data_IF_356207556917
#
_entry.id   IF_356207556917
#
_cell.length_a   1.000
_cell.length_b   1.000
_cell.length_c   1.000
_cell.angle_alpha   90.00
_cell.angle_beta   90.00
_cell.angle_gamma   90.00
#
_symmetry.space_group_name_H-M   'P 1'
#
loop_
_entity.id
_entity.type
_entity.pdbx_description
1 polymer ?
#
# COMPACT_ATOMS: atom_id res chain seq x y z
N UNK A 1 9.52 21.69 -39.71
CA UNK A 1 10.72 20.39 -39.67
C UNK A 1 9.80 19.46 -39.38
N UNK A 2 8.60 18.88 -40.64
CA UNK A 2 7.89 17.74 -40.30
C UNK A 2 8.53 16.65 -39.84
N UNK A 3 8.54 15.62 -38.51
CA UNK A 3 8.55 14.76 -38.34
C UNK A 3 8.24 13.38 -39.08
N UNK A 4 9.26 13.43 -40.24
CA UNK A 4 8.87 11.84 -40.24
C UNK A 4 8.82 10.74 -39.86
N UNK A 5 8.05 9.96 -40.05
CA UNK A 5 6.78 8.82 -39.35
C UNK A 5 8.33 8.22 -38.85
N UNK A 6 9.26 7.87 -37.84
CA UNK A 6 10.29 6.82 -37.44
C UNK A 6 8.93 5.18 -37.54
N UNK A 7 10.12 4.61 -38.50
CA UNK A 7 9.83 2.76 -37.87
C UNK A 7 10.18 2.27 -36.27
N UNK A 8 9.18 2.06 -35.53
CA UNK A 8 9.57 2.13 -34.40
C UNK A 8 8.17 2.28 -33.19
N UNK A 9 7.04 2.41 -34.05
CA UNK A 9 5.75 2.85 -33.15
C UNK A 9 5.10 1.33 -31.97
N UNK A 10 5.80 0.18 -31.83
CA UNK A 10 5.51 -0.30 -30.66
C UNK A 10 5.98 -0.54 -29.50
N UNK A 11 6.68 0.92 -29.22
CA UNK A 11 7.55 0.95 -27.87
C UNK A 11 6.67 2.01 -26.71
N UNK A 12 5.41 2.91 -27.54
CA UNK A 12 4.52 3.66 -26.57
C UNK A 12 3.63 2.71 -26.36
N UNK A 13 2.60 1.90 -26.92
CA UNK A 13 1.69 1.17 -26.59
C UNK A 13 2.62 0.16 -25.45
N UNK A 14 3.20 -0.57 -25.69
CA UNK A 14 4.21 -1.92 -24.82
C UNK A 14 4.85 -0.91 -23.08
N UNK A 15 5.38 0.05 -23.87
CA UNK A 15 5.14 0.89 -22.73
C UNK A 15 4.42 1.36 -21.70
N UNK A 16 3.13 1.70 -22.29
CA UNK A 16 1.77 1.65 -21.39
C UNK A 16 1.24 0.36 -21.06
N UNK A 17 1.19 -0.68 -21.80
CA UNK A 17 0.62 -1.83 -21.21
C UNK A 17 1.55 -2.44 -20.36
N UNK A 18 2.99 -2.58 -19.77
CA UNK A 18 3.87 -2.47 -19.13
C UNK A 18 3.74 -2.00 -17.80
N UNK A 19 3.22 -0.43 -17.75
CA UNK A 19 2.87 0.10 -16.31
C UNK A 19 1.31 0.25 -16.18
N UNK A 20 0.12 -0.17 -17.11
CA UNK A 20 -0.71 -1.00 -16.65
C UNK A 20 -0.85 -2.32 -16.19
N UNK A 21 -0.03 -3.43 -16.59
CA UNK A 21 0.10 -4.50 -16.09
C UNK A 21 0.65 -4.53 -14.64
N UNK A 22 1.64 -3.72 -14.24
CA UNK A 22 2.22 -3.44 -12.91
C UNK A 22 1.22 -3.09 -12.09
N UNK A 23 0.39 -1.95 -12.58
CA UNK A 23 -0.80 -1.45 -11.98
C UNK A 23 -1.73 -2.49 -11.26
N UNK A 24 -1.99 -3.56 -12.09
CA UNK A 24 -2.72 -4.23 -12.20
C UNK A 24 -2.41 -5.52 -10.63
N UNK A 25 -0.75 -5.64 -10.95
CA UNK A 25 0.04 -6.50 -10.09
C UNK A 25 -0.35 -6.20 -9.02
N UNK A 26 -0.81 -4.46 -8.93
CA UNK A 26 -0.23 -4.45 -7.17
C UNK A 26 -2.23 -3.42 -7.10
N UNK A 27 -3.18 -4.41 -7.23
CA UNK A 27 -4.43 -3.20 -7.27
C UNK A 27 -5.09 -4.11 -6.16
N UNK A 28 -5.19 -3.13 -4.98
CA UNK A 28 -5.85 -3.57 -3.88
C UNK A 28 -7.24 -3.66 -4.03
N UNK A 29 -7.54 -4.71 -4.45
CA UNK A 29 -9.45 -5.71 -4.76
C UNK A 29 -9.45 -5.61 -3.04
N UNK A 30 -10.69 -4.79 -2.02
CA UNK A 30 -11.17 -5.22 -1.02
C UNK A 30 -11.96 -6.68 -1.31
N UNK A 31 -12.02 -7.67 -0.69
CA UNK A 31 -13.13 -8.83 -0.42
C UNK A 31 -13.97 -8.06 -0.13
N UNK A 32 -14.90 -8.01 -1.01
CA UNK A 32 -16.78 -7.99 -0.28
C UNK A 32 -16.97 -8.43 0.87
N UNK A 33 -16.34 -9.32 1.80
CA UNK A 33 -16.51 -10.14 3.25
C UNK A 33 -16.47 -9.24 3.89
N UNK A 34 -17.93 -8.11 3.88
CA UNK A 34 -18.20 -7.92 5.32
C UNK A 34 -19.22 -8.78 5.75
N UNK A 35 -18.37 -9.96 5.92
CA UNK A 35 -19.49 -11.34 6.92
C UNK A 35 -18.03 -11.77 7.61
N UNK A 36 -17.93 -11.98 8.36
CA UNK A 36 -17.23 -12.26 10.13
C UNK A 36 -16.18 -13.27 9.64
N UNK A 37 -15.22 -13.22 10.51
CA UNK A 37 -14.07 -14.34 10.69
C UNK A 37 -12.74 -14.18 11.03
N UNK A 38 -12.10 -13.83 12.35
CA UNK A 38 -10.88 -14.19 11.90
C UNK A 38 -10.13 -15.21 11.43
N UNK A 39 -9.23 -15.26 10.61
CA UNK A 39 -9.06 -16.22 10.03
C UNK A 39 -7.38 -15.83 8.55
N UNK A 40 -7.24 -14.47 8.09
CA UNK A 40 -6.60 -14.34 7.08
C UNK A 40 -5.27 -14.08 7.08
N UNK A 41 -4.82 -13.76 8.25
CA UNK A 41 -3.40 -13.03 8.48
C UNK A 41 -2.72 -14.33 8.52
N UNK A 42 -2.96 -15.55 8.55
CA UNK A 42 -1.71 -16.83 8.73
C UNK A 42 -1.80 -17.11 6.93
N UNK A 43 -2.41 -16.88 5.95
CA UNK A 43 -2.64 -17.73 4.71
C UNK A 43 -1.48 -16.57 3.87
N UNK A 44 -0.74 -15.27 3.97
CA UNK A 44 -0.31 -14.34 3.39
C UNK A 44 1.00 -14.76 4.15
N UNK A 45 1.40 -15.27 5.25
CA UNK A 45 2.44 -15.48 5.82
C UNK A 45 3.13 -16.88 5.39
N UNK A 46 2.20 -17.86 5.59
CA UNK A 46 1.95 -18.97 5.03
C UNK A 46 2.79 -19.49 3.34
N UNK A 47 2.25 -18.47 2.51
CA UNK A 47 2.74 -18.32 1.14
C UNK A 47 4.20 -17.81 0.81
N UNK A 48 4.82 -17.01 1.78
CA UNK A 48 6.21 -16.38 1.62
C UNK A 48 7.31 -17.42 2.15
N UNK A 49 6.43 -18.08 3.14
CA UNK A 49 7.74 -19.17 4.02
C UNK A 49 7.62 -20.23 3.35
N UNK A 50 7.90 -20.68 2.06
CA UNK A 50 7.74 -22.30 1.86
C UNK A 50 9.26 -22.40 1.52
N UNK A 51 10.23 -23.20 1.98
CA UNK A 51 11.10 -23.70 1.21
C UNK A 51 11.13 -25.33 0.67
N UNK A 52 11.78 -25.19 -0.91
CA UNK A 52 11.96 -26.50 -1.21
C UNK A 52 12.29 -27.47 -0.80
N UNK A 53 11.87 -28.52 -1.13
CA UNK A 53 12.00 -30.12 -0.82
C UNK A 53 11.63 -31.14 0.46
N UNK A 54 10.60 -31.90 0.54
CA UNK A 54 11.37 -33.01 0.30
C UNK A 54 9.74 -33.88 0.40
N UNK A 55 9.18 -34.35 -0.58
CA UNK A 55 8.69 -35.56 -0.47
C UNK A 55 8.67 -36.82 0.44
N UNK A 56 7.90 -37.79 0.63
CA UNK A 56 8.39 -39.05 1.10
C UNK A 56 7.36 -39.15 3.04
N UNK A 57 7.11 -40.40 2.53
CA UNK A 57 7.08 -41.27 3.75
C UNK A 57 5.32 -41.57 4.25
N UNK A 58 4.33 -42.90 3.98
CA UNK A 58 3.76 -42.98 4.62
C UNK A 58 3.72 -43.65 5.92
N UNK A 59 2.73 -43.37 6.97
CA UNK A 59 2.13 -44.97 7.46
C UNK A 59 1.61 -44.63 9.11
N UNK A 60 0.58 -45.34 9.31
CA UNK A 60 -0.47 -44.99 10.40
C UNK A 60 0.34 -45.15 11.94
N UNK A 61 -0.49 -44.79 13.05
CA UNK A 61 -1.18 -45.37 14.13
C UNK A 61 -2.49 -44.37 14.77
N UNK A 62 -3.47 -45.18 14.98
CA UNK A 62 -4.64 -44.71 16.46
C UNK A 62 -4.15 -44.19 17.61
N UNK A 63 -5.10 -43.02 18.10
CA UNK A 63 -4.69 -42.73 19.22
C UNK A 63 -6.42 -42.18 19.59
N UNK A 64 -7.42 -43.11 20.51
CA UNK A 64 -8.68 -42.38 20.94
C UNK A 64 -8.41 -41.83 22.45
N UNK A 65 -9.28 -40.64 22.60
CA UNK A 65 -9.78 -40.42 23.95
C UNK A 65 -11.40 -39.36 24.01
N UNK A 66 -12.11 -39.93 23.98
CA UNK A 66 -13.50 -40.10 24.72
C UNK A 66 -13.48 -38.47 25.61
N UNK A 67 -14.70 -38.16 25.59
CA UNK A 67 -15.64 -37.64 26.72
C UNK A 67 -15.68 -35.41 26.53
N UNK A 68 -16.93 -35.05 26.32
CA UNK A 68 -17.74 -34.51 27.43
C UNK A 68 -18.94 -34.26 26.40
N UNK A 69 -20.38 -34.81 27.22
CA UNK A 69 -21.63 -34.41 26.40
C UNK A 69 -22.64 -33.03 27.76
N UNK A 70 -22.98 -32.17 27.05
CA UNK A 70 -23.78 -31.43 27.46
C UNK A 70 -24.35 -30.37 26.68
N UNK A 71 -25.64 -30.64 26.04
CA UNK A 71 -26.75 -30.58 26.85
C UNK A 71 -27.44 -29.29 26.40
N UNK A 72 -28.08 -29.38 25.29
CA UNK A 72 -28.64 -27.73 24.81
C UNK A 72 -29.85 -27.66 23.99
N UNK A 73 -30.76 -28.13 24.64
CA UNK A 73 -32.36 -27.39 23.79
C UNK A 73 -32.50 -27.87 22.42
N UNK A 74 -34.18 -28.67 21.69
CA UNK A 74 -34.86 -28.85 20.82
C UNK A 74 -35.41 -27.75 20.93
N UNK A 75 -35.28 -26.66 19.63
CA UNK A 75 -36.57 -25.88 19.15
C UNK A 75 -36.60 -26.13 18.01
N UNK A 76 -37.37 -26.64 16.76
CA UNK A 76 -37.64 -26.89 15.78
C UNK A 76 -37.97 -25.55 15.51
N UNK A 77 -37.91 -24.79 14.68
CA UNK A 77 -38.58 -23.58 13.67
C UNK A 77 -38.71 -24.21 12.54
N UNK A 78 -40.12 -23.76 11.51
CA UNK A 78 -40.49 -24.73 10.39
C UNK A 78 -39.43 -23.73 9.33
N UNK A 79 -39.38 -24.92 8.43
CA UNK A 79 -38.48 -24.32 7.72
C UNK A 79 -39.14 -23.78 6.31
N UNK A 80 -38.70 -22.26 6.64
CA UNK A 80 -39.24 -21.69 5.29
C UNK A 80 -38.95 -22.28 4.04
N UNK A 81 -39.63 -22.38 2.79
CA UNK A 81 -38.73 -23.01 1.99
C UNK A 81 -37.89 -21.31 0.96
N UNK A 82 -36.94 -21.58 1.51
CA UNK A 82 -35.90 -20.20 0.69
C UNK A 82 -35.79 -20.61 -0.82
N UNK A 83 -36.15 -19.41 -1.68
CA UNK A 83 -35.82 -19.86 -2.66
C UNK A 83 -33.99 -19.41 -3.29
N UNK A 84 -33.60 -20.50 -3.74
CA UNK A 84 -32.07 -20.54 -3.79
C UNK A 84 -31.59 -19.77 -5.60
N UNK A 85 -31.67 -18.64 -5.26
CA UNK A 85 -31.72 -17.78 -6.30
C UNK A 85 -30.10 -17.25 -6.43
N UNK A 86 -29.07 -18.08 -6.92
CA UNK A 86 -28.05 -17.41 -7.31
C UNK A 86 -26.66 -16.46 -6.80
N UNK A 87 -26.26 -17.59 -6.01
CA UNK A 87 -24.67 -17.46 -5.45
C UNK A 87 -23.67 -17.16 -7.06
N UNK A 88 -23.94 -16.53 -7.57
CA UNK A 88 -22.78 -16.45 -8.77
C UNK A 88 -21.56 -15.48 -8.86
N UNK A 89 -21.84 -14.92 -7.94
CA UNK A 89 -20.80 -13.01 -8.19
C UNK A 89 -19.35 -13.70 -7.34
N UNK A 90 -19.01 -14.47 -6.84
CA UNK A 90 -17.60 -15.10 -6.53
C UNK A 90 -16.60 -15.30 -6.93
N UNK A 91 -16.70 -15.64 -8.39
CA UNK A 91 -15.92 -16.42 -9.17
C UNK A 91 -15.01 -15.16 -9.61
N UNK A 92 -15.72 -13.77 -10.27
CA UNK A 92 -14.91 -13.17 -11.01
C UNK A 92 -13.99 -12.49 -9.71
N UNK A 93 -13.99 -12.20 -8.66
CA UNK A 93 -12.80 -12.00 -7.12
C UNK A 93 -11.84 -13.21 -7.34
N UNK A 94 -12.05 -14.26 -7.41
CA UNK A 94 -10.92 -15.32 -7.71
C UNK A 94 -10.02 -15.29 -8.63
N UNK A 95 -10.59 -15.27 -9.89
CA UNK A 95 -10.08 -15.32 -11.45
C UNK A 95 -9.09 -14.30 -11.34
N UNK A 96 -9.36 -13.13 -11.09
CA UNK A 96 -8.74 -11.51 -10.60
C UNK A 96 -7.59 -11.43 -9.49
N UNK A 97 -7.85 -12.27 -8.45
CA UNK A 97 -6.62 -12.66 -7.53
C UNK A 97 -5.66 -13.35 -8.32
N UNK A 98 -5.90 -14.35 -8.59
CA UNK A 98 -4.95 -15.32 -9.80
C UNK A 98 -4.07 -14.53 -10.44
N UNK A 99 -4.93 -13.79 -11.47
CA UNK A 99 -4.21 -12.74 -12.23
C UNK A 99 -2.93 -11.79 -11.76
N UNK A 100 -3.50 -10.83 -10.65
CA UNK A 100 -2.91 -10.23 -9.90
C UNK A 100 -1.46 -11.03 -9.13
N UNK A 101 -1.61 -12.37 -8.79
CA UNK A 101 -0.32 -13.50 -8.62
C UNK A 101 0.10 -13.81 -9.39
N UNK A 102 0.11 -13.83 -10.43
CA UNK A 102 0.85 -14.11 -12.30
C UNK A 102 1.29 -12.42 -12.42
N UNK A 103 0.72 -11.47 -12.19
CA UNK A 103 1.28 -10.45 -12.96
C UNK A 103 2.96 -10.14 -12.16
N UNK A 104 2.49 -10.23 -10.74
CA UNK A 104 3.83 -9.93 -9.63
C UNK A 104 4.22 -11.26 -9.88
N UNK A 105 4.38 -12.70 -10.07
CA UNK A 105 5.09 -13.46 -10.62
C UNK A 105 6.06 -12.65 -11.64
N UNK A 106 5.30 -12.47 -12.85
CA UNK A 106 6.35 -12.00 -13.99
C UNK A 106 7.12 -11.19 -13.45
N UNK A 107 6.27 -9.91 -12.84
CA UNK A 107 7.33 -8.66 -12.66
C UNK A 107 8.53 -9.15 -11.57
N UNK A 108 8.59 -10.58 -10.62
CA UNK A 108 9.47 -10.72 -9.56
C UNK A 108 10.24 -11.33 -10.67
N UNK A 109 10.04 -12.11 -11.88
CA UNK A 109 10.76 -12.60 -12.88
C UNK A 109 11.75 -12.28 -14.11
N UNK A 110 10.98 -10.61 -14.15
CA UNK A 110 11.58 -9.94 -15.32
C UNK A 110 13.18 -9.82 -14.96
N UNK A 111 13.71 -9.34 -13.57
CA UNK A 111 14.81 -8.85 -13.03
C UNK A 111 16.04 -10.02 -13.54
N UNK A 112 15.45 -10.96 -13.08
CA UNK A 112 15.94 -12.58 -13.16
C UNK A 112 16.46 -13.21 -14.79
N UNK A 113 15.60 -12.51 -15.54
CA UNK A 113 15.71 -13.31 -16.91
C UNK A 113 16.79 -13.20 -17.59
N UNK A 114 17.41 -13.81 -18.16
CA UNK A 114 18.42 -14.01 -18.96
C UNK A 114 18.82 -12.98 -19.60
N UNK A 115 19.64 -12.18 -19.43
CA UNK A 115 19.75 -10.44 -20.58
C UNK A 115 19.65 -9.06 -19.72
N UNK A 116 20.11 -8.60 -20.47
CA UNK A 116 20.25 -7.09 -20.06
C UNK A 116 19.02 -6.15 -20.03
N UNK A 117 17.65 -6.83 -19.93
CA UNK A 117 16.72 -5.89 -20.49
C UNK A 117 15.51 -6.01 -19.33
N UNK A 118 15.33 -6.83 -18.38
CA UNK A 118 14.58 -6.89 -17.17
C UNK A 118 14.67 -5.86 -16.18
N UNK A 119 15.48 -5.52 -15.97
CA UNK A 119 15.63 -4.18 -15.06
C UNK A 119 14.97 -2.81 -16.03
N UNK A 120 15.59 -2.62 -16.48
CA UNK A 120 15.08 -1.71 -17.82
C UNK A 120 13.50 -1.85 -18.12
N UNK A 121 12.88 -3.08 -18.15
CA UNK A 121 11.26 -3.46 -18.54
C UNK A 121 10.71 -2.84 -17.30
N UNK A 122 11.28 -2.81 -16.26
CA UNK A 122 11.05 -2.58 -14.95
C UNK A 122 10.53 -0.99 -14.34
N UNK A 123 12.12 -0.38 -14.91
CA UNK A 123 11.78 0.92 -14.84
C UNK A 123 11.33 1.73 -16.12
N UNK A 124 10.96 1.33 -17.04
CA UNK A 124 9.98 1.56 -18.22
C UNK A 124 8.47 1.63 -17.85
N UNK A 125 8.24 0.87 -17.36
CA UNK A 125 7.06 -0.07 -16.62
C UNK A 125 6.52 1.19 -15.45
N UNK A 126 7.36 1.34 -14.62
CA UNK A 126 6.98 2.44 -13.46
C UNK A 126 7.08 4.40 -13.93
N UNK A 127 7.75 4.41 -14.92
CA UNK A 127 7.64 5.60 -15.83
C UNK A 127 6.52 5.71 -16.52
N UNK A 128 6.69 4.82 -16.80
CA UNK A 128 4.48 4.84 -17.93
C UNK A 128 3.84 5.14 -16.63
N UNK A 129 3.79 4.54 -15.83
CA UNK A 129 2.94 4.61 -14.59
C UNK A 129 2.78 6.41 -14.18
N UNK A 130 4.10 6.97 -14.16
CA UNK A 130 4.44 8.09 -13.73
C UNK A 130 3.76 9.27 -15.13
N UNK A 131 4.99 9.31 -16.36
CA UNK A 131 4.26 10.19 -17.19
C UNK A 131 2.85 10.04 -17.89
N UNK A 132 2.13 8.48 -17.86
CA UNK A 132 0.90 8.31 -18.55
C UNK A 132 -0.92 8.78 -17.55
N UNK A 133 0.20 9.71 -16.34
CA UNK A 133 -0.95 9.81 -14.80
C UNK A 133 -1.70 8.54 -14.56
N UNK A 134 -1.72 7.48 -14.99
CA UNK A 134 -1.80 6.01 -13.84
C UNK A 134 -1.80 6.21 -12.41
N UNK A 135 -0.39 7.00 -11.96
CA UNK A 135 -0.71 6.73 -10.81
C UNK A 135 -1.56 7.66 -9.95
N UNK A 136 -2.46 8.36 -10.49
CA UNK A 136 -3.71 8.99 -9.85
C UNK A 136 -4.82 7.85 -9.48
N UNK A 137 -4.88 6.46 -10.22
CA UNK A 137 -5.60 5.50 -9.64
C UNK A 137 -5.18 4.88 -7.50
N UNK A 138 -3.45 5.66 -7.27
CA UNK A 138 -3.46 5.64 -6.03
C UNK A 138 -3.54 6.44 -5.02
N UNK A 139 -4.66 7.45 -5.70
CA UNK A 139 -5.12 8.19 -4.89
C UNK A 139 -6.22 7.76 -4.26
N UNK A 140 -6.46 7.96 -2.57
CA UNK A 140 -7.49 7.49 -1.98
C UNK A 140 -8.46 8.91 -1.68
N UNK A 141 -9.38 8.28 -2.42
CA UNK A 141 -10.94 8.80 -2.60
C UNK A 141 -12.11 8.04 -1.10
N UNK A 142 -12.71 8.87 -1.00
CA UNK A 142 -14.24 8.74 -0.10
C UNK A 142 -14.95 7.83 -0.50
N UNK A 143 -15.65 6.97 -0.85
CA UNK A 143 -16.82 6.22 -1.64
C UNK A 143 -17.69 5.63 -0.22
N UNK A 144 -18.91 6.13 -0.33
CA UNK A 144 -20.32 5.91 0.33
C UNK A 144 -20.53 4.55 -0.06
N UNK A 145 -20.28 3.66 0.69
CA UNK A 145 -20.94 2.38 0.54
C UNK A 145 -21.57 1.69 2.24
N UNK A 146 -23.20 1.47 2.19
CA UNK A 146 -23.86 1.19 2.74
C UNK A 146 -23.69 2.05 4.21
N UNK A 147 -23.86 3.31 3.65
CA UNK A 147 -23.96 4.34 4.84
C UNK A 147 -22.78 5.25 5.76
N UNK A 148 -21.59 4.67 5.23
CA UNK A 148 -20.23 4.46 5.61
C UNK A 148 -19.37 5.14 4.61
N UNK A 149 -18.48 6.24 4.81
CA UNK A 149 -17.80 6.39 4.47
C UNK A 149 -15.88 5.62 4.05
N UNK A 150 -15.68 5.01 2.90
CA UNK A 150 -14.75 3.95 3.00
C UNK A 150 -13.69 5.15 2.28
N UNK A 151 -12.47 4.64 2.60
CA UNK A 151 -11.41 5.13 1.81
C UNK A 151 -10.71 3.70 0.99
N UNK A 152 -10.62 4.37 -0.25
CA UNK A 152 -10.65 3.49 -1.20
C UNK A 152 -9.40 4.05 -2.19
N UNK A 153 -8.83 3.22 -2.82
CA UNK A 153 -7.76 3.30 -4.18
C UNK A 153 -7.89 2.30 -4.95
N UNK A 154 -7.51 2.54 -6.44
CA UNK A 154 -6.96 1.07 -7.08
C UNK A 154 -6.11 0.55 -7.35
N UNK A 155 -4.90 1.27 -6.29
CA UNK A 155 -3.61 0.34 -6.49
C UNK A 155 -2.67 0.51 -5.15
N UNK A 156 -1.76 0.12 -4.20
CA UNK A 156 -0.71 0.83 -3.64
C UNK A 156 0.42 1.32 -4.42
N UNK A 157 0.41 2.84 -4.52
CA UNK A 157 2.04 3.15 -4.83
C UNK A 157 3.12 3.14 -4.17
N UNK A 158 3.07 2.64 -2.66
CA UNK A 158 4.36 2.77 -1.90
C UNK A 158 4.55 0.66 -1.97
N UNK A 159 3.57 0.12 -2.20
CA UNK A 159 3.77 -1.63 -2.47
C UNK A 159 4.93 -1.52 -3.98
N UNK A 160 4.13 -0.56 -4.90
CA UNK A 160 4.76 -1.04 -6.32
C UNK A 160 6.31 0.24 -6.39
N UNK A 161 6.22 1.15 -5.58
CA UNK A 161 7.58 1.62 -5.49
C UNK A 161 8.46 1.20 -4.54
N UNK A 162 8.32 0.51 -3.21
CA UNK A 162 9.14 -0.49 -2.90
C UNK A 162 9.91 -1.78 -3.88
N UNK A 163 8.80 -2.06 -4.30
CA UNK A 163 8.89 -3.59 -5.14
C UNK A 163 9.88 -3.07 -6.08
N UNK A 164 9.72 -2.12 -7.20
CA UNK A 164 10.46 -2.20 -8.10
C UNK A 164 11.93 -1.09 -7.48
N UNK A 165 12.13 -0.37 -6.52
CA UNK A 165 13.34 -0.02 -5.78
C UNK A 165 14.16 -1.43 -5.50
N UNK A 166 13.62 -2.30 -4.56
CA UNK A 166 14.36 -3.22 -4.81
C UNK A 166 14.70 -3.99 -5.43
N UNK A 167 14.27 -4.15 -6.95
CA UNK A 167 14.47 -5.14 -7.56
C UNK A 167 15.67 -4.34 -8.55
N UNK A 168 15.68 -3.06 -8.77
CA UNK A 168 16.23 -2.18 -10.26
C UNK A 168 17.98 -1.87 -8.69
N UNK A 169 18.88 -1.80 -9.85
CA UNK A 169 20.28 -1.00 -9.58
C UNK A 169 19.97 0.29 -8.96
N UNK A 170 21.43 0.23 -8.39
CA UNK A 170 21.51 1.88 -8.37
C UNK A 170 21.25 3.24 -9.28
N UNK A 171 21.66 2.99 -10.25
CA UNK A 171 21.51 3.88 -11.75
C UNK A 171 20.69 4.09 -12.08
N UNK A 172 19.47 2.63 -12.22
CA UNK A 172 17.71 2.76 -12.43
C UNK A 172 16.91 2.92 -11.42
N UNK A 173 17.27 3.01 -9.85
CA UNK A 173 16.59 3.70 -8.67
C UNK A 173 16.58 5.17 -8.69
N UNK A 174 17.24 5.93 -9.34
CA UNK A 174 17.81 7.47 -9.31
C UNK A 174 16.33 7.56 -10.73
N UNK A 175 16.03 6.86 -11.87
CA UNK A 175 15.07 7.33 -12.20
C UNK A 175 13.69 6.78 -11.88
N UNK A 176 13.09 6.13 -10.65
CA UNK A 176 11.84 5.65 -10.39
C UNK A 176 11.71 6.81 -9.46
N UNK A 177 12.66 7.14 -8.25
CA UNK A 177 13.01 8.51 -7.65
C UNK A 177 12.57 9.56 -8.49
N UNK A 178 13.16 9.85 -9.42
CA UNK A 178 12.64 10.70 -10.28
C UNK A 178 11.41 11.20 -10.29
N UNK A 179 10.97 10.13 -11.12
CA UNK A 179 9.62 9.69 -11.52
C UNK A 179 8.50 10.33 -10.41
N UNK A 180 8.93 9.63 -8.93
CA UNK A 180 8.29 9.66 -8.25
C UNK A 180 8.46 11.29 -7.55
N UNK A 181 9.40 11.92 -7.33
CA UNK A 181 9.30 13.25 -6.82
C UNK A 181 9.03 14.08 -8.03
N UNK A 182 8.69 14.06 -9.38
CA UNK A 182 8.24 14.27 -10.40
C UNK A 182 6.35 14.31 -10.57
N UNK A 183 5.92 14.09 -9.94
CA UNK A 183 4.38 13.52 -9.42
C UNK A 183 4.16 14.59 -8.44
N UNK A 184 4.55 14.20 -7.33
CA UNK A 184 4.92 15.61 -5.98
C UNK A 184 5.09 17.28 -6.59
N UNK A 185 5.99 17.34 -7.53
CA UNK A 185 6.23 18.38 -8.43
C UNK A 185 4.78 18.83 -8.89
N UNK A 186 4.23 17.77 -10.16
CA UNK A 186 3.25 17.81 -11.03
C UNK A 186 1.70 18.37 -10.36
N UNK A 187 1.69 17.49 -8.96
CA UNK A 187 0.07 17.43 -7.88
C UNK A 187 0.65 17.74 -6.73
N UNK A 188 0.85 18.51 -6.14
CA UNK A 188 1.64 18.80 -4.68
C UNK A 188 0.54 18.23 -3.67
N UNK A 189 -1.12 18.50 -4.11
CA UNK A 189 -1.99 17.81 -2.79
C UNK A 189 -2.49 16.35 -3.02
N UNK A 190 -2.66 16.09 -3.94
CA UNK A 190 -2.73 14.85 -4.74
C UNK A 190 -1.42 13.75 -4.32
N UNK A 191 -0.41 14.16 -4.55
CA UNK A 191 0.77 13.06 -4.34
C UNK A 191 0.67 12.75 -2.91
N UNK A 192 0.31 13.54 -1.85
CA UNK A 192 0.47 13.07 -0.43
C UNK A 192 -0.67 11.83 -0.39
N UNK A 193 -1.76 12.42 -0.89
CA UNK A 193 -2.91 11.35 -0.57
C UNK A 193 -2.59 10.48 -1.45
N UNK A 194 -1.73 9.68 -2.42
CA UNK A 194 -1.60 8.51 -3.29
C UNK A 194 -0.44 7.86 -2.35
N UNK A 195 0.42 8.60 -1.27
CA UNK A 195 1.54 8.54 -0.24
C UNK A 195 2.44 8.38 -0.97
N UNK A 196 2.86 9.23 -2.04
CA UNK A 196 4.59 9.51 -2.48
C UNK A 196 4.91 9.59 -2.08
N UNK A 197 5.50 10.64 -0.94
CA UNK A 197 5.93 10.83 -0.18
C UNK A 197 6.68 9.94 0.92
N UNK A 198 5.55 8.88 1.64
CA UNK A 198 5.63 8.15 2.26
C UNK A 198 6.28 6.55 1.64
N UNK A 199 6.10 6.27 0.36
CA UNK A 199 6.80 5.38 -0.54
C UNK A 199 8.48 5.61 -0.47
N UNK A 200 8.42 6.83 -1.06
CA UNK A 200 9.96 7.26 -0.76
C UNK A 200 10.85 7.45 0.33
N UNK A 201 10.11 8.23 1.87
CA UNK A 201 10.74 7.48 3.37
C UNK A 201 10.78 6.65 3.34
N UNK A 202 10.17 5.34 3.04
CA UNK A 202 10.41 3.76 2.99
C UNK A 202 11.83 3.64 2.93
N UNK A 203 12.19 3.10 2.01
CA UNK A 203 13.34 3.69 0.87
C UNK A 203 14.43 4.44 1.30
N UNK A 204 14.62 5.48 1.91
CA UNK A 204 15.33 6.47 1.93
C UNK A 204 16.81 6.08 2.10
N UNK A 205 17.00 5.14 3.34
CA UNK A 205 18.46 4.56 3.85
C UNK A 205 19.19 4.03 2.58
N UNK A 206 18.44 3.35 1.61
CA UNK A 206 19.07 2.68 0.38
C UNK A 206 19.01 4.14 -0.89
N UNK A 207 18.75 5.56 -0.33
CA UNK A 207 18.66 5.94 -1.78
C UNK A 207 19.45 6.25 -2.78
N UNK A 208 19.66 6.60 -4.10
CA UNK A 208 20.41 6.64 -5.40
C UNK A 208 21.21 7.75 -4.81
N UNK A 209 22.36 7.79 -5.01
CA UNK A 209 23.21 8.99 -4.96
C UNK A 209 22.24 10.53 -5.67
N UNK A 210 22.64 11.56 -5.49
CA UNK A 210 22.17 12.74 -6.10
C UNK A 210 20.69 13.24 -5.79
N UNK A 211 20.07 11.77 -5.08
CA UNK A 211 18.06 11.87 -4.52
C UNK A 211 18.04 13.30 -4.02
N UNK A 212 18.93 13.94 -2.92
CA UNK A 212 18.58 15.10 -1.98
C UNK A 212 19.06 16.39 -3.11
N UNK A 213 19.97 16.11 -4.22
CA UNK A 213 19.59 17.69 -4.99
C UNK A 213 18.49 17.36 -5.82
N UNK A 214 17.65 16.31 -6.00
CA UNK A 214 16.47 16.20 -6.69
C UNK A 214 15.62 16.63 -6.14
N UNK A 215 15.39 16.11 -4.72
CA UNK A 215 14.17 16.65 -3.77
C UNK A 215 14.84 18.30 -3.30
N UNK A 216 15.77 18.62 -3.02
CA UNK A 216 15.48 20.73 -3.47
C UNK A 216 15.30 20.92 -4.55
N UNK A 217 15.16 20.52 -5.67
CA UNK A 217 14.81 20.63 -6.88
C UNK A 217 13.25 20.20 -6.94
N UNK A 218 12.59 19.67 -6.50
CA UNK A 218 11.62 19.44 -6.24
C UNK A 218 10.66 20.47 -5.61
N UNK A 219 11.27 20.82 -4.48
CA UNK A 219 10.50 21.36 -3.10
C UNK A 219 10.67 23.02 -4.29
N UNK A 220 11.64 23.57 -4.66
CA UNK A 220 12.07 24.21 -5.47
C UNK A 220 10.95 25.00 -6.28
N UNK A 221 10.33 23.68 -6.76
CA UNK A 221 9.30 23.62 -8.17
C UNK A 221 7.77 23.69 -7.53
N UNK A 222 7.95 24.01 -6.75
CA UNK A 222 6.56 24.02 -5.18
C UNK A 222 6.09 22.16 -5.29
N UNK A 223 6.76 21.74 -4.93
CA UNK A 223 6.50 20.35 -4.05
C UNK A 223 6.48 20.44 -2.99
N UNK A 224 4.75 19.91 -2.19
CA UNK A 224 4.67 19.62 -0.75
C UNK A 224 6.10 19.65 -0.01
N UNK A 225 6.65 21.13 0.84
CA UNK A 225 7.66 20.73 1.80
C UNK A 225 7.19 19.77 2.84
N UNK A 226 6.57 20.21 3.56
CA UNK A 226 5.85 19.53 4.80
C UNK A 226 5.41 18.12 4.42
N UNK A 227 4.90 17.60 3.85
CA UNK A 227 5.07 16.07 3.06
C UNK A 227 6.29 15.23 2.79
N UNK A 228 7.02 16.11 2.36
CA UNK A 228 8.73 15.81 1.94
C UNK A 228 9.57 16.11 3.13
N UNK A 229 9.51 17.11 4.54
CA UNK A 229 10.13 16.93 5.20
C UNK A 229 11.23 16.00 5.73
N UNK A 230 10.25 14.74 6.41
CA UNK A 230 10.82 13.57 6.13
C UNK A 230 12.21 12.83 5.97
N UNK A 231 12.42 13.02 4.60
CA UNK A 231 13.09 12.77 3.22
C UNK A 231 14.19 14.30 3.41
N UNK A 232 14.17 15.01 4.01
CA UNK A 232 14.82 16.11 3.54
C UNK A 232 15.99 16.12 4.84
N UNK A 233 15.24 15.57 6.13
CA UNK A 233 16.35 15.34 7.44
C UNK A 233 17.03 14.13 7.31
N UNK A 234 16.63 12.92 6.47
CA UNK A 234 17.02 11.67 6.36
C UNK A 234 18.30 11.27 5.21
N UNK A 235 17.76 12.22 4.45
CA UNK A 235 18.80 12.74 3.11
C UNK A 235 20.12 13.09 3.56
N UNK A 236 21.49 12.54 3.18
CA UNK A 236 22.76 13.41 3.30
C UNK A 236 22.39 14.82 2.54
N UNK A 237 23.19 16.09 3.34
CA UNK A 237 22.89 17.55 2.87
C UNK A 237 23.95 17.37 0.95
N UNK A 238 23.12 17.82 0.52
CA UNK A 238 23.62 17.74 -0.69
C UNK A 238 24.81 18.56 -0.86
N UNK A 239 26.26 18.14 -1.14
CA UNK A 239 27.15 18.59 -1.80
C UNK A 239 27.93 19.63 -3.06
N UNK A 240 27.46 20.46 -2.34
CA UNK A 240 27.47 22.13 -3.10
C UNK A 240 26.60 22.54 -4.48
N UNK A 241 26.67 23.87 -4.40
CA UNK A 241 25.80 24.74 -5.78
C UNK A 241 26.15 24.12 -7.20
N UNK A 242 27.18 22.81 -7.17
CA UNK A 242 27.11 22.47 -8.87
C UNK A 242 25.84 22.82 -9.56
N UNK A 243 26.22 23.65 -10.98
CA UNK A 243 25.25 24.09 -11.54
C UNK A 243 23.89 22.50 -11.74
N UNK A 244 22.87 22.64 -10.60
CA UNK A 244 22.13 21.57 -10.99
C UNK A 244 21.35 21.94 -12.56
N UNK A 245 21.93 20.47 -13.42
CA UNK A 245 21.36 19.76 -14.79
C UNK A 245 19.48 20.13 -14.52
N UNK A 246 18.60 20.56 -14.62
CA UNK A 246 17.08 20.79 -14.28
C UNK A 246 16.70 19.46 -15.02
N UNK A 247 16.66 18.68 -13.54
CA UNK A 247 16.18 17.13 -13.61
C UNK A 247 14.97 16.83 -13.77
N UNK A 248 14.02 17.75 -12.96
CA UNK A 248 13.10 17.97 -13.14
C UNK A 248 12.15 19.22 -14.11
N UNK A 249 11.10 18.63 -14.62
CA UNK A 249 9.90 19.62 -15.29
C UNK A 249 9.08 20.64 -14.61
N UNK A 250 9.27 21.40 -14.95
CA UNK A 250 8.33 22.87 -14.14
C UNK A 250 6.69 21.54 -14.26
N UNK A 251 5.86 22.03 -13.31
CA UNK A 251 4.10 21.72 -13.25
C UNK A 251 4.17 21.68 -14.38
N UNK A 252 3.74 23.00 -15.25
CA UNK A 252 3.49 23.31 -16.80
C UNK A 252 3.70 22.40 -17.55
N UNK A 253 4.93 22.24 -17.72
CA UNK A 253 5.66 21.30 -18.84
C UNK A 253 5.22 19.97 -18.67
N UNK A 254 4.99 19.38 -17.23
CA UNK A 254 5.09 18.00 -17.34
C UNK A 254 3.47 18.14 -17.50
N UNK A 255 2.50 18.62 -17.27
CA UNK A 255 0.93 18.60 -17.09
C UNK A 255 0.94 18.51 -18.93
N UNK A 256 1.63 19.85 -19.45
CA UNK A 256 1.55 19.27 -21.20
C UNK A 256 1.99 18.47 -21.79
N UNK A 257 3.24 17.51 -21.28
CA UNK A 257 3.51 16.29 -21.49
C UNK A 257 3.03 15.15 -21.25
N UNK A 258 2.58 14.74 -20.24
CA UNK A 258 1.78 14.29 -19.52
C UNK A 258 0.44 14.06 -20.56
N UNK A 259 -0.54 15.53 -21.14
CA UNK A 259 -1.13 15.10 -21.97
C UNK A 259 -1.11 15.08 -23.70
N UNK A 260 -0.22 15.26 -24.36
CA UNK A 260 0.47 15.06 -25.25
C UNK A 260 0.95 13.45 -25.27
N UNK A 261 1.10 12.91 -24.45
CA UNK A 261 1.67 11.48 -24.15
C UNK A 261 0.11 10.95 -23.90
N UNK A 262 -0.88 11.16 -23.28
CA UNK A 262 -2.45 10.85 -23.39
C UNK A 262 -2.90 10.98 -24.80
N UNK A 263 -3.06 11.81 -25.19
CA UNK A 263 -3.34 11.70 -27.25
C UNK A 263 -2.59 11.09 -27.88
N UNK A 264 -1.52 10.49 -28.01
CA UNK A 264 -0.82 9.40 -28.57
C UNK A 264 -1.28 8.13 -28.20
N UNK A 265 -1.42 8.04 -26.93
CA UNK A 265 -2.40 6.79 -26.07
C UNK A 265 -3.84 6.67 -26.98
N UNK A 266 -4.46 8.05 -26.88
CA UNK A 266 -5.93 7.86 -27.08
C UNK A 266 -5.95 7.19 -29.09
N UNK A 267 -4.72 8.00 -29.44
CA UNK A 267 -4.37 7.68 -30.92
C UNK A 267 -4.26 6.32 -31.54
N UNK A 268 -3.91 5.77 -30.51
CA UNK A 268 -3.63 4.12 -30.47
C UNK A 268 -4.87 3.06 -30.05
N UNK A 269 -6.08 3.69 -29.57
CA UNK A 269 -7.34 3.14 -29.03
C UNK A 269 -6.98 3.39 -27.40
N UNK A 270 -6.01 3.35 -26.73
CA UNK A 270 -6.04 3.49 -25.21
C UNK A 270 -6.61 4.66 -24.81
N UNK A 271 -7.50 4.33 -24.05
CA UNK A 271 -8.32 5.24 -23.49
C UNK A 271 -7.54 5.26 -21.46
N UNK A 272 -6.45 5.98 -21.53
CA UNK A 272 -6.54 6.37 -20.29
C UNK A 272 -7.60 7.08 -19.13
N UNK A 273 -8.48 7.52 -20.10
CA UNK A 273 -8.74 8.25 -19.10
C UNK A 273 -10.18 8.03 -17.96
N UNK A 274 -10.35 6.11 -18.58
CA UNK A 274 -11.46 5.83 -18.38
C UNK A 274 -11.18 4.88 -17.12
N UNK A 275 -9.59 4.88 -16.82
CA UNK A 275 -8.85 4.35 -15.92
C UNK A 275 -8.79 5.17 -14.59
N UNK A 276 -7.74 6.32 -14.78
CA UNK A 276 -7.20 7.41 -13.98
C UNK A 276 -7.99 8.81 -15.34
N UNK A 277 -8.60 9.10 -14.42
CA UNK A 277 -9.30 10.54 -14.99
C UNK A 277 -8.33 11.31 -14.95
N UNK A 278 -7.73 13.04 -15.63
CA UNK A 278 -6.65 13.77 -15.77
C UNK A 278 -7.40 14.69 -14.51
N UNK A 279 -8.51 15.18 -14.23
CA UNK A 279 -9.06 15.83 -13.37
C UNK A 279 -9.61 15.66 -11.74
N UNK A 280 -8.69 14.77 -11.31
CA UNK A 280 -9.07 14.06 -10.20
C UNK A 280 -8.86 15.33 -9.33
N UNK A 281 -10.16 15.43 -8.57
CA UNK A 281 -9.86 16.93 -7.07
C UNK A 281 -9.07 16.05 -6.33
N UNK A 282 -8.54 16.66 -5.09
CA UNK A 282 -7.95 16.10 -4.11
C UNK A 282 -9.44 16.09 -3.32
N UNK A 283 -9.27 15.01 -2.11
CA UNK A 283 -10.15 14.93 -1.36
C UNK A 283 -10.03 16.06 -0.03
N UNK A 284 -11.57 16.71 0.61
CA UNK A 284 -11.52 17.51 1.41
C UNK A 284 -11.11 17.23 2.48
N UNK A 285 -11.58 16.35 3.06
CA UNK A 285 -11.02 15.42 3.96
C UNK A 285 -9.52 14.64 3.67
N UNK A 286 -8.76 14.21 4.69
CA UNK A 286 -7.35 13.66 4.56
C UNK A 286 -7.98 12.16 5.23
N UNK A 287 -7.74 11.38 4.85
CA UNK A 287 -7.87 10.00 5.05
C UNK A 287 -7.52 9.54 6.50
N UNK A 288 -8.43 9.04 7.36
CA UNK A 288 -7.41 8.62 9.19
C UNK A 288 -6.47 8.62 8.63
N UNK A 289 -5.84 7.68 8.09
CA UNK A 289 -4.38 6.54 7.89
C UNK A 289 -3.40 8.29 8.00
N UNK A 290 -3.49 8.57 7.09
CA UNK A 290 -2.76 9.71 6.04
C UNK A 290 -2.60 11.22 7.58
N UNK A 291 -3.56 11.30 8.31
CA UNK A 291 -3.84 12.16 9.41
C UNK A 291 -2.89 11.62 10.53
N UNK A 292 -3.00 10.36 10.25
CA UNK A 292 -2.00 9.77 11.50
C UNK A 292 -0.47 9.86 11.51
N UNK A 293 0.04 9.66 10.11
CA UNK A 293 1.13 9.78 9.40
C UNK A 293 1.89 11.41 9.25
N UNK A 294 0.58 12.33 9.00
CA UNK A 294 1.02 13.38 8.89
C UNK A 294 1.60 14.10 10.36
N UNK A 295 0.66 13.72 10.89
CA UNK A 295 0.53 14.69 12.89
C UNK A 295 1.54 13.75 13.46
N UNK A 296 2.24 13.08 13.52
CA UNK A 296 3.19 12.77 14.47
C UNK A 296 4.67 14.05 14.38
N UNK A 297 4.80 14.85 13.15
CA UNK A 297 5.63 15.80 13.15
C UNK A 297 5.26 16.90 13.98
N UNK A 298 3.91 17.25 14.30
CA UNK A 298 3.44 18.59 15.16
C UNK A 298 3.82 17.82 16.55
N UNK A 299 4.43 18.04 17.26
CA UNK A 299 5.31 17.82 18.48
C UNK A 299 4.02 17.68 19.42
N UNK A 300 3.98 17.63 20.95
CA UNK A 300 3.13 17.37 21.37
C UNK A 300 3.12 18.44 22.66
N UNK A 301 3.16 19.71 21.68
CA UNK A 301 3.18 21.04 22.04
C UNK A 301 1.59 21.69 22.59
N UNK A 302 1.35 21.13 24.04
CA UNK A 302 0.86 22.29 24.66
C UNK A 302 -1.14 22.46 23.74
N UNK A 303 -1.95 21.60 24.30
CA UNK A 303 -3.46 21.63 23.84
C UNK A 303 -3.79 23.25 23.62
N UNK A 304 -4.10 23.30 22.54
CA UNK A 304 -5.05 24.50 22.48
C UNK A 304 -6.59 23.85 22.15
N UNK A 305 -7.31 23.67 22.93
CA UNK A 305 -8.68 23.20 22.88
C UNK A 305 -9.29 24.18 21.77
N UNK A 306 -9.81 23.60 20.54
CA UNK A 306 -10.43 23.82 19.67
C UNK A 306 -11.96 23.17 20.81
N UNK A 307 -12.41 24.26 21.01
CA UNK A 307 -13.86 24.04 21.70
C UNK A 307 -14.55 23.99 19.93
N UNK A 308 -14.57 22.53 19.84
CA UNK A 308 -16.21 22.71 18.79
C UNK A 308 -17.38 22.19 19.80
N UNK A 309 -17.65 23.90 19.31
CA UNK A 309 -18.87 24.41 19.39
C UNK A 309 -19.88 23.72 18.48
N UNK A 310 -20.51 22.35 18.84
CA UNK A 310 -21.61 21.91 17.96
C UNK A 310 -22.98 22.86 19.04
N UNK A 311 -23.43 23.54 18.10
CA UNK A 311 -24.31 24.63 18.73
C UNK A 311 -25.72 23.77 18.57
N UNK A 312 -25.99 22.88 19.48
CA UNK A 312 -27.69 22.50 19.61
C UNK A 312 -28.12 23.36 20.02
N UNK A 313 -29.68 23.52 18.99
CA UNK A 313 -30.52 23.95 19.41
C UNK A 313 -31.47 23.98 20.23
N UNK A 314 -31.33 24.87 21.15
CA UNK A 314 -32.43 25.31 22.34
C UNK A 314 -33.39 25.00 21.79
N UNK A 315 -34.01 24.29 22.74
CA UNK A 315 -35.42 23.44 23.40
C UNK A 315 -35.69 23.54 24.70
N UNK A 316 -36.44 24.61 25.18
CA UNK A 316 -36.93 24.93 26.65
C UNK A 316 -38.19 23.56 27.01
N UNK A 317 -37.73 23.06 27.19
CA UNK A 317 -38.97 22.30 28.45
C UNK A 317 -38.36 21.85 29.96
N UNK A 318 -38.18 22.50 30.66
CA UNK A 318 -38.46 22.04 32.17
C UNK A 318 -38.83 20.73 32.56
N UNK A 319 -38.00 19.87 33.07
CA UNK A 319 -38.51 18.96 34.22
C UNK A 319 -36.98 18.61 35.50
N UNK A 320 -37.55 18.82 36.47
CA UNK A 320 -37.74 18.15 38.02
C UNK A 320 -36.30 18.00 38.10
N UNK A 321 -35.52 18.43 39.31
CA UNK A 321 -34.34 17.73 39.75
C UNK A 321 -34.76 16.85 40.34
N UNK A 322 -33.73 15.76 40.46
CA UNK A 322 -34.04 14.82 41.74
C UNK A 322 -31.91 13.85 42.09
N UNK A 323 -31.65 14.09 42.96
CA UNK A 323 -30.18 13.75 43.29
C UNK A 323 -29.99 12.36 43.19
N UNK A 324 -29.50 11.70 42.72
CA UNK A 324 -29.12 10.17 43.47
C UNK A 324 -27.89 9.26 42.33
N UNK A 325 -26.67 9.58 43.41
CA UNK A 325 -25.60 8.58 43.25
C UNK A 325 -25.50 7.70 42.70
N UNK A 326 -24.28 7.94 41.33
CA UNK A 326 -23.68 6.39 41.29
C UNK A 326 -22.19 6.70 40.97
N UNK A 327 -21.40 6.23 41.72
CA UNK A 327 -19.75 6.12 41.71
C UNK A 327 -19.81 5.06 40.00
N UNK A 328 -19.07 5.83 38.61
CA UNK A 328 -18.86 5.43 38.33
C UNK A 328 -17.43 4.55 38.59
N UNK A 329 -16.92 3.55 38.40
CA UNK A 329 -15.92 2.37 39.02
C UNK A 329 -15.40 2.90 37.11
N UNK A 330 -14.06 3.32 38.09
CA UNK A 330 -13.05 3.45 36.56
C UNK A 330 -12.67 2.13 36.72
N UNK A 331 -12.77 1.80 35.43
CA UNK A 331 -11.93 0.15 34.56
C UNK A 331 -10.54 0.57 34.61
N UNK A 332 -9.88 0.62 35.79
CA UNK A 332 -7.97 0.09 35.46
C UNK A 332 -7.75 -0.87 34.61
N UNK A 333 -7.54 -0.54 33.78
CA UNK A 333 -6.67 -1.72 33.13
C UNK A 333 -5.64 -2.67 33.60
N UNK A 334 -6.11 -3.61 34.10
CA UNK A 334 -5.11 -4.94 35.12
C UNK A 334 -3.70 -4.49 34.40
N UNK A 335 -2.86 -3.84 34.70
CA UNK A 335 -1.75 -4.19 34.33
C UNK A 335 -1.14 -6.22 34.17
N UNK A 336 -0.63 -5.97 33.17
CA UNK A 336 -0.38 -7.39 32.70
C UNK A 336 1.09 -7.73 33.45
N UNK A 337 1.12 -8.45 34.43
CA UNK A 337 2.57 -8.37 34.81
C UNK A 337 3.56 -9.77 33.90
N UNK A 338 4.59 -9.32 33.56
CA UNK A 338 5.26 -10.45 32.33
C UNK A 338 6.18 -11.01 33.05
N UNK A 339 6.66 -11.05 34.51
CA UNK A 339 7.74 -11.23 35.08
C UNK A 339 6.69 -13.10 35.77
N UNK A 340 5.77 -12.86 36.04
CA UNK A 340 4.89 -14.36 36.52
C UNK A 340 5.30 -15.32 34.97
N UNK A 341 5.23 -14.35 34.04
CA UNK A 341 5.13 -15.83 32.36
C UNK A 341 6.82 -16.09 32.14
N UNK A 342 7.59 -16.23 32.55
CA UNK A 342 8.99 -16.41 32.54
C UNK A 342 9.14 -17.62 32.99
N UNK A 343 8.47 -17.91 34.39
CA UNK A 343 9.12 -19.23 34.83
C UNK A 343 9.31 -20.58 34.69
N UNK A 344 8.55 -21.01 34.01
CA UNK A 344 8.21 -22.26 33.34
C UNK A 344 9.14 -22.97 32.46
N UNK A 345 10.37 -21.92 31.55
CA UNK A 345 11.12 -22.61 30.68
C UNK A 345 12.62 -23.42 30.98
N UNK A 346 12.55 -23.85 32.67
CA UNK A 346 13.50 -24.43 33.06
C UNK A 346 13.68 -25.99 33.13
N UNK A 347 12.88 -26.78 32.17
CA UNK A 347 13.58 -28.20 32.37
C UNK A 347 13.59 -28.29 30.71
N UNK A 348 14.74 -28.17 29.78
CA UNK A 348 14.85 -28.87 28.54
C UNK A 348 16.42 -29.06 28.60
N UNK A 349 17.05 -30.27 29.22
CA UNK A 349 18.04 -30.94 29.86
C UNK A 349 18.38 -31.96 28.47
N UNK A 350 18.93 -31.39 26.88
CA UNK A 350 19.52 -32.28 26.87
C UNK A 350 20.64 -33.14 26.57
N UNK A 351 21.19 -34.45 26.35
CA UNK A 351 22.17 -34.79 25.88
C UNK A 351 23.58 -34.78 25.63
N UNK A 352 24.64 -34.37 26.05
CA UNK A 352 25.43 -34.24 24.91
C UNK A 352 26.13 -35.59 24.74
N UNK A 353 26.17 -35.43 23.34
CA UNK A 353 27.04 -37.03 22.48
C UNK A 353 28.13 -36.68 22.42
N UNK A 354 28.70 -36.39 23.15
CA UNK A 354 30.70 -36.99 22.90
C UNK A 354 31.11 -37.71 21.39
N UNK A 355 32.07 -36.84 20.39
CA UNK A 355 32.33 -37.80 19.06
C UNK A 355 33.97 -37.37 19.53
N UNK A 356 34.57 -38.97 19.78
CA UNK A 356 35.90 -39.20 19.99
C UNK A 356 36.51 -39.14 18.64
N UNK A 357 37.33 -38.46 18.03
CA UNK A 357 38.30 -38.62 16.81
C UNK A 357 39.34 -39.00 17.21
N UNK A 358 39.58 -40.31 16.88
CA UNK A 358 41.25 -40.91 16.63
C UNK A 358 41.53 -40.76 15.31
N UNK A 359 42.94 -39.38 15.42
CA UNK A 359 43.58 -39.58 14.64
C UNK A 359 44.68 -40.75 14.74
N UNK A 360 44.62 -41.50 13.40
CA UNK A 360 46.04 -41.99 12.82
C UNK A 360 46.00 -41.51 11.48
#
# INVERSE_FOLDING_TARGET
VRRQGRPGEPVLEVQWALGWLLVEAFKQRRHASGMDGDGNEAAILALMAAPAEKRGGADSTKGSTKARARGGSWVTRPRGDADDEGEEEDDESDEAMAMAAHLTQFFNLLPRLPGKHGAPMLSLAVESVAESGLWRRAVMMPRFIGGQTRWLRGFSWPSLFVFAHERLPSEMRFRIWKCALQICVASPTLAPVAEVPFALSSVVNDAPAGVADLLREAIALGADAEALAPLTTRLPPSKEAASVKRLLLPRKEFEAAERERREELASLGVRVDDWAPADIEAPEVVPPQIRMRMGRGRGRGRGVKLENTIEVPSMAATYQEEPSRQRGSNKRRRQIDWDEKLGDEQNVRLPLREANVDVD
#
